data_IF_751121178396
#
_entry.id   IF_751121178396
#
_cell.length_a   1.000
_cell.length_b   1.000
_cell.length_c   1.000
_cell.angle_alpha   90.00
_cell.angle_beta   90.00
_cell.angle_gamma   90.00
#
_symmetry.space_group_name_H-M   'P 1'
#
loop_
_entity.id
_entity.type
_entity.pdbx_description
1 polymer ?
#
# COMPACT_ATOMS: atom_id res chain seq x y z
N UNK A 1 -21.28 42.20 -4.07
CA UNK A 1 -20.18 41.94 -4.73
C UNK A 1 -19.69 40.47 -5.15
N UNK A 2 -20.01 39.80 -6.28
CA UNK A 2 -19.93 38.53 -6.20
C UNK A 2 -18.30 38.69 -6.66
N UNK A 3 -17.47 37.31 -6.04
CA UNK A 3 -16.06 37.36 -5.21
C UNK A 3 -15.70 36.77 -6.97
N UNK A 4 -14.99 37.59 -7.82
CA UNK A 4 -14.52 36.36 -9.19
C UNK A 4 -13.72 35.33 -8.75
N UNK A 5 -13.84 34.39 -9.41
CA UNK A 5 -13.22 32.98 -9.32
C UNK A 5 -11.76 33.53 -9.69
N UNK A 6 -10.83 33.23 -8.37
CA UNK A 6 -9.92 33.30 -8.62
C UNK A 6 -9.08 32.33 -9.80
N UNK A 7 -8.76 32.73 -11.05
CA UNK A 7 -8.17 31.80 -11.72
C UNK A 7 -6.98 31.45 -11.72
N UNK A 8 -6.47 30.79 -10.73
CA UNK A 8 -5.34 29.74 -10.40
C UNK A 8 -5.06 29.28 -11.60
N UNK A 9 -4.04 29.40 -12.24
CA UNK A 9 -3.30 29.02 -13.14
C UNK A 9 -2.60 27.07 -13.54
N UNK A 10 -3.37 26.72 -12.15
CA UNK A 10 -3.69 25.29 -12.33
C UNK A 10 -4.10 24.63 -13.94
N UNK A 11 -3.53 24.26 -14.90
CA UNK A 11 -3.98 22.89 -15.54
C UNK A 11 -4.95 22.16 -14.81
N UNK A 12 -6.13 22.98 -14.77
CA UNK A 12 -7.34 21.78 -14.70
C UNK A 12 -7.64 20.99 -15.68
N UNK A 13 -7.04 20.10 -16.04
CA UNK A 13 -7.58 19.16 -16.88
C UNK A 13 -8.81 18.43 -16.73
N UNK A 14 -10.09 18.95 -17.46
CA UNK A 14 -11.54 18.51 -17.33
C UNK A 14 -11.54 17.68 -18.49
N UNK A 15 -12.38 16.22 -17.89
CA UNK A 15 -12.15 14.71 -18.51
C UNK A 15 -12.07 13.82 -17.31
N UNK A 16 -13.02 12.86 -17.85
CA UNK A 16 -12.27 11.41 -16.80
C UNK A 16 -11.01 11.26 -16.09
N UNK A 17 -10.76 11.66 -15.23
CA UNK A 17 -9.65 11.41 -14.23
C UNK A 17 -9.27 9.99 -14.19
N UNK A 18 -8.11 9.74 -14.99
CA UNK A 18 -7.72 8.59 -15.02
C UNK A 18 -7.31 7.83 -13.77
N UNK A 19 -8.30 7.09 -12.83
CA UNK A 19 -8.65 6.94 -11.85
C UNK A 19 -7.37 5.79 -11.54
N UNK A 20 -7.90 4.59 -12.36
CA UNK A 20 -7.27 3.35 -12.99
C UNK A 20 -6.02 3.18 -13.77
N UNK A 21 -5.01 3.93 -12.86
CA UNK A 21 -3.78 3.99 -14.17
C UNK A 21 -2.48 2.68 -13.94
N UNK A 22 -2.30 2.30 -15.04
CA UNK A 22 -0.89 1.25 -15.16
C UNK A 22 0.16 1.74 -13.94
N UNK A 23 0.22 2.74 -14.21
CA UNK A 23 1.75 3.35 -13.28
C UNK A 23 1.29 2.68 -11.72
N UNK A 24 0.08 3.72 -11.65
CA UNK A 24 -0.60 3.58 -10.16
C UNK A 24 -0.71 2.09 -9.58
N UNK A 25 -1.11 1.11 -10.73
CA UNK A 25 -1.18 -0.53 -10.16
C UNK A 25 0.81 -0.88 -9.53
N UNK A 26 1.36 -0.41 -11.06
CA UNK A 26 2.81 -0.82 -10.46
C UNK A 26 3.34 -0.24 -9.33
N UNK A 27 3.61 0.60 -9.57
CA UNK A 27 3.63 1.33 -8.19
C UNK A 27 3.44 0.96 -7.08
N UNK A 28 1.86 0.63 -6.57
CA UNK A 28 1.26 0.10 -5.77
C UNK A 28 1.84 -1.25 -5.39
N UNK A 29 1.74 -1.97 -6.03
CA UNK A 29 2.46 -3.35 -6.25
C UNK A 29 3.40 -3.48 -5.43
N UNK A 30 4.49 -2.56 -6.14
CA UNK A 30 6.05 -2.28 -5.70
C UNK A 30 6.10 -1.97 -4.13
N UNK A 31 5.57 -0.93 -3.88
CA UNK A 31 5.22 -0.68 -2.64
C UNK A 31 4.68 -1.48 -1.57
N UNK A 32 3.40 -1.65 -1.99
CA UNK A 32 2.89 -2.56 -1.12
C UNK A 32 4.06 -4.17 -0.74
N UNK A 33 4.85 -4.70 -2.04
CA UNK A 33 6.08 -5.70 -1.74
C UNK A 33 6.99 -5.10 -0.54
N UNK A 34 7.55 -4.48 -0.71
CA UNK A 34 8.67 -3.53 -0.29
C UNK A 34 8.00 -3.36 1.70
N UNK A 35 6.75 -3.04 1.16
CA UNK A 35 6.13 -2.57 2.80
C UNK A 35 5.58 -3.35 3.70
N UNK A 36 5.47 -4.41 2.97
CA UNK A 36 4.72 -5.80 3.29
C UNK A 36 6.21 -7.20 3.98
N UNK A 37 6.86 -7.01 3.62
CA UNK A 37 8.63 -7.21 3.94
C UNK A 37 8.98 -6.55 4.57
N UNK A 38 8.77 -5.20 5.28
CA UNK A 38 9.24 -4.23 5.91
C UNK A 38 8.30 -4.68 7.37
N UNK A 39 7.25 -4.37 7.32
CA UNK A 39 6.59 -4.92 8.45
C UNK A 39 5.54 -5.96 9.10
N UNK A 40 6.16 -6.73 7.95
CA UNK A 40 6.82 -8.44 8.28
C UNK A 40 7.71 -8.94 9.56
N UNK A 41 8.96 -7.98 9.13
CA UNK A 41 9.82 -8.46 10.26
C UNK A 41 9.62 -7.39 10.98
N UNK A 42 9.23 -6.15 11.21
CA UNK A 42 9.67 -5.43 11.96
C UNK A 42 8.09 -6.02 13.35
N UNK A 43 7.21 -6.20 12.98
CA UNK A 43 5.81 -7.40 13.86
C UNK A 43 6.30 -8.51 14.51
N UNK A 44 7.50 -9.07 14.15
CA UNK A 44 7.73 -10.39 14.79
C UNK A 44 8.90 -10.02 15.49
N UNK A 45 9.74 -8.40 15.70
CA UNK A 45 10.68 -8.52 16.41
C UNK A 45 9.68 -7.75 17.52
N UNK A 46 8.67 -6.98 17.11
CA UNK A 46 7.89 -5.75 18.21
C UNK A 46 6.71 -6.71 19.12
N UNK A 47 5.99 -8.00 18.20
CA UNK A 47 4.76 -8.68 18.75
C UNK A 47 3.40 -7.71 18.02
N UNK A 48 3.48 -6.33 17.40
CA UNK A 48 2.40 -5.81 17.02
C UNK A 48 2.88 -5.46 15.46
N UNK A 49 1.66 -5.17 15.02
CA UNK A 49 1.92 -4.69 13.65
C UNK A 49 1.58 -3.03 13.27
N UNK A 50 2.47 -2.81 12.58
CA UNK A 50 1.95 -1.63 11.99
C UNK A 50 1.52 -0.97 10.75
N UNK A 51 0.69 0.58 10.92
CA UNK A 51 -0.12 0.82 9.69
C UNK A 51 1.03 1.27 8.65
N UNK A 52 0.68 0.83 7.27
CA UNK A 52 1.61 0.61 6.41
C UNK A 52 1.12 1.96 5.47
N UNK A 53 -0.40 2.05 5.04
CA UNK A 53 -1.17 3.21 4.19
C UNK A 53 -0.46 4.23 4.22
N UNK A 54 -0.05 4.89 5.78
CA UNK A 54 0.90 6.52 5.50
C UNK A 54 2.15 6.30 4.63
N UNK A 55 2.77 5.15 4.96
CA UNK A 55 4.52 5.27 4.30
C UNK A 55 3.90 5.16 2.76
N UNK A 56 2.84 4.13 2.46
CA UNK A 56 2.54 4.06 0.78
C UNK A 56 2.01 5.49 0.20
N UNK A 57 1.28 6.27 1.16
CA UNK A 57 0.42 7.32 0.46
C UNK A 57 2.39 8.43 0.25
N UNK A 58 2.60 8.75 0.90
CA UNK A 58 3.76 9.32 1.15
C UNK A 58 5.01 9.29 -0.06
N UNK A 59 4.76 7.63 -0.08
CA UNK A 59 6.45 7.04 -1.19
C UNK A 59 5.48 7.58 -2.53
N UNK A 60 4.27 6.98 -2.45
CA UNK A 60 3.52 6.73 -3.52
C UNK A 60 3.33 7.93 -4.01
N UNK A 61 3.33 8.97 -3.29
CA UNK A 61 3.22 10.79 -3.62
C UNK A 61 4.19 11.10 -4.13
N UNK A 62 5.25 10.66 -3.40
CA UNK A 62 6.85 11.27 -4.13
C UNK A 62 7.35 10.44 -5.35
N UNK A 63 7.26 9.21 -6.02
CA UNK A 63 7.33 8.82 -6.82
C UNK A 63 6.36 9.16 -8.24
N UNK A 64 5.12 8.99 -7.60
CA UNK A 64 3.89 9.73 -8.76
C UNK A 64 4.04 11.37 -9.30
N UNK A 65 4.40 12.02 -8.08
CA UNK A 65 4.34 13.43 -8.26
C UNK A 65 5.51 13.90 -8.37
N UNK A 66 7.00 13.50 -7.83
CA UNK A 66 8.39 13.73 -7.53
C UNK A 66 9.05 13.31 -9.47
N UNK A 67 8.20 11.86 -9.16
CA UNK A 67 9.67 11.23 -10.66
C UNK A 67 8.49 11.10 -12.13
N UNK A 68 7.10 11.24 -11.78
CA UNK A 68 6.27 10.77 -12.84
C UNK A 68 5.89 12.08 -13.60
N UNK A 69 6.11 13.10 -12.62
CA UNK A 69 5.62 14.57 -12.88
C UNK A 69 3.76 14.35 -12.97
N UNK A 70 2.68 12.91 -12.26
CA UNK A 70 1.46 12.92 -12.31
C UNK A 70 0.89 13.50 -11.24
N UNK A 71 0.48 14.73 -11.49
CA UNK A 71 -0.44 15.51 -10.54
C UNK A 71 -1.97 15.03 -9.93
N UNK A 72 -2.18 13.53 -10.36
CA UNK A 72 -3.34 12.73 -10.22
C UNK A 72 -3.38 12.78 -8.60
N UNK A 73 -4.17 13.28 -7.61
CA UNK A 73 -4.35 12.77 -6.20
C UNK A 73 -5.04 11.35 -5.85
N UNK A 74 -5.96 11.42 -7.44
CA UNK A 74 -6.43 9.62 -6.97
C UNK A 74 -5.92 9.13 -7.48
N UNK A 75 -4.59 8.61 -8.17
CA UNK A 75 -3.72 8.05 -8.53
C UNK A 75 -3.19 7.39 -7.51
N UNK A 76 -2.66 8.39 -7.04
CA UNK A 76 -1.83 8.16 -5.33
C UNK A 76 -2.74 7.20 -4.24
N UNK A 77 -4.11 7.68 -4.42
CA UNK A 77 -5.18 6.97 -3.87
C UNK A 77 -5.15 5.46 -3.99
N UNK A 78 -5.36 5.46 -5.57
CA UNK A 78 -5.22 3.72 -6.09
C UNK A 78 -4.29 3.28 -5.55
N UNK A 79 -3.10 3.65 -5.69
CA UNK A 79 -1.81 2.97 -5.34
C UNK A 79 -1.47 2.82 -3.80
N UNK A 80 -2.00 3.90 -2.95
CA UNK A 80 -2.22 3.87 -1.52
C UNK A 80 -3.45 2.63 -1.53
N UNK A 81 -4.18 2.62 -1.46
CA UNK A 81 -5.13 0.90 -1.74
C UNK A 81 -5.09 -0.23 -2.41
N UNK A 82 -4.02 -0.22 -3.35
CA UNK A 82 -3.29 -1.28 -3.65
C UNK A 82 -2.09 -1.81 -2.59
N UNK A 83 -1.06 -0.65 -2.16
CA UNK A 83 -0.18 -1.34 -1.17
C UNK A 83 -0.90 -1.18 0.25
N UNK A 84 -1.48 -1.04 0.90
CA UNK A 84 -2.27 -1.09 2.18
C UNK A 84 -3.22 -2.29 2.04
N UNK A 85 -3.54 -3.28 1.02
CA UNK A 85 -4.13 -4.39 0.85
C UNK A 85 -3.56 -5.46 1.18
N UNK A 86 -1.55 -5.39 1.24
CA UNK A 86 -1.06 -6.31 1.91
C UNK A 86 -0.89 -6.58 3.27
N UNK A 87 -1.26 -5.19 4.27
CA UNK A 87 -1.41 -5.44 5.36
C UNK A 87 -2.15 -7.05 6.10
N UNK A 88 -3.44 -6.51 5.49
CA UNK A 88 -4.79 -7.48 6.03
C UNK A 88 -3.98 -8.74 6.05
N UNK A 89 -3.91 -9.45 4.58
CA UNK A 89 -3.14 -10.34 4.07
C UNK A 89 -2.32 -11.12 4.83
N UNK A 90 -0.74 -10.32 5.20
CA UNK A 90 0.59 -10.44 5.84
C UNK A 90 0.10 -10.73 7.23
N UNK A 91 -0.75 -9.95 8.14
CA UNK A 91 -1.43 -10.07 9.16
C UNK A 91 -1.48 -11.32 9.90
N UNK A 92 -2.32 -12.48 9.14
CA UNK A 92 -2.50 -13.83 9.63
C UNK A 92 -1.04 -14.21 9.61
N UNK A 93 0.20 -14.18 8.44
CA UNK A 93 1.23 -15.01 8.54
C UNK A 93 2.24 -14.61 9.85
N UNK A 94 2.01 -12.70 9.87
CA UNK A 94 3.12 -12.46 11.13
C UNK A 94 2.86 -12.87 12.33
N UNK A 95 1.92 -13.18 12.77
CA UNK A 95 1.25 -13.93 14.33
C UNK A 95 1.01 -15.40 13.94
N UNK A 96 0.66 -16.26 12.93
CA UNK A 96 0.32 -17.66 13.23
C UNK A 96 1.63 -18.17 13.07
N UNK A 97 2.70 -17.86 12.07
CA UNK A 97 4.03 -18.53 11.87
C UNK A 97 4.62 -18.66 12.74
N UNK A 98 5.04 -17.23 13.93
CA UNK A 98 5.44 -17.77 15.34
C UNK A 98 4.65 -18.43 16.38
N UNK A 99 3.37 -18.33 16.36
CA UNK A 99 2.57 -19.27 17.36
C UNK A 99 2.81 -20.74 16.79
N UNK A 100 2.76 -21.31 15.64
CA UNK A 100 3.22 -22.47 15.58
C UNK A 100 4.60 -22.75 16.04
N UNK A 101 5.29 -22.31 15.59
CA UNK A 101 6.74 -22.71 15.65
C UNK A 101 7.31 -22.38 17.72
N UNK A 102 6.45 -21.59 18.48
CA UNK A 102 6.35 -21.54 19.99
C UNK A 102 5.61 -22.80 20.23
N UNK A 103 4.30 -23.67 19.48
CA UNK A 103 3.71 -24.85 19.99
C UNK A 103 4.58 -26.26 19.80
N UNK A 104 5.76 -25.86 18.68
CA UNK A 104 6.56 -27.27 17.98
C UNK A 104 6.03 -27.77 17.08
N UNK A 105 4.69 -27.14 16.58
CA UNK A 105 3.86 -27.53 15.37
C UNK A 105 4.97 -27.27 14.03
N UNK A 106 5.94 -27.87 13.87
CA UNK A 106 7.12 -27.72 12.40
C UNK A 106 6.64 -28.18 10.74
N UNK A 107 5.31 -28.73 11.43
CA UNK A 107 4.93 -29.69 10.28
C UNK A 107 3.90 -29.49 9.18
N UNK A 108 4.35 -27.93 9.31
CA UNK A 108 2.90 -27.17 8.52
C UNK A 108 3.26 -26.71 6.76
N UNK A 109 2.25 -27.16 5.79
CA UNK A 109 2.24 -26.81 4.59
C UNK A 109 2.03 -25.54 4.19
N UNK A 110 3.22 -24.77 3.71
CA UNK A 110 3.73 -23.46 3.14
C UNK A 110 2.83 -23.32 2.15
N UNK A 111 1.90 -24.52 1.47
CA UNK A 111 0.83 -23.58 0.15
C UNK A 111 -0.34 -23.49 0.81
N UNK A 112 -0.99 -24.32 1.93
CA UNK A 112 -1.75 -23.68 2.89
C UNK A 112 -1.84 -22.34 3.54
N UNK A 113 -0.65 -22.35 3.91
CA UNK A 113 -0.67 -21.04 4.72
C UNK A 113 -0.53 -19.77 4.16
N UNK A 114 -0.10 -20.04 2.83
CA UNK A 114 -0.04 -18.90 1.74
C UNK A 114 -2.00 -18.76 1.55
N UNK A 115 -2.62 -19.81 1.29
CA UNK A 115 -3.91 -19.70 0.69
C UNK A 115 -4.74 -19.29 2.05
N UNK A 116 -4.55 -19.56 3.48
CA UNK A 116 -4.94 -19.12 4.10
C UNK A 116 -4.94 -17.82 4.89
N UNK A 117 -4.34 -16.65 4.00
CA UNK A 117 -3.56 -15.69 3.74
C UNK A 117 -4.43 -14.85 2.81
N UNK A 118 -4.73 -15.58 1.60
CA UNK A 118 -5.83 -14.09 0.82
C UNK A 118 -7.59 -14.41 0.89
#
# INVERSE_FOLDING_TARGET
MASKPVSDGRIIRRGPYPELTVPAILIGYLLGAVIALSIGYASLILGFSIEGSELAAILGFGILRGIMRRNSIIENNINQTIASGVNGASAGMMFSVPALFILGETTFNPVLMVFGCI
#
